data_IF_418787298289
#
_entry.id   IF_418787298289
#
_cell.length_a   1.000
_cell.length_b   1.000
_cell.length_c   1.000
_cell.angle_alpha   90.00
_cell.angle_beta   90.00
_cell.angle_gamma   90.00
#
_symmetry.space_group_name_H-M   'P 1'
#
loop_
_entity.id
_entity.type
_entity.pdbx_description
1 polymer ?
#
# COMPACT_ATOMS: atom_id res chain seq x y z
N UNK A 1 -19.28 -3.74 9.47
CA UNK A 1 -19.26 -5.35 10.04
C UNK A 1 -18.16 -6.24 9.28
N UNK A 2 -17.66 -5.77 7.75
CA UNK A 2 -16.77 -6.49 7.22
C UNK A 2 -15.18 -6.37 8.04
N UNK A 3 -14.76 -5.12 8.41
CA UNK A 3 -13.55 -5.08 9.05
C UNK A 3 -13.88 -6.09 10.89
N UNK A 4 -14.96 -5.90 11.03
CA UNK A 4 -15.02 -6.84 12.57
C UNK A 4 -15.07 -8.19 12.54
N UNK A 5 -15.75 -8.70 11.23
CA UNK A 5 -15.14 -10.23 10.81
C UNK A 5 -13.75 -10.62 10.36
N UNK A 6 -13.21 -9.87 9.65
CA UNK A 6 -11.86 -9.86 9.14
C UNK A 6 -11.24 -10.13 10.20
N UNK A 7 -10.84 -9.31 11.68
CA UNK A 7 -10.37 -9.74 12.64
C UNK A 7 -10.42 -10.48 13.59
N UNK A 8 -12.21 -10.97 13.75
CA UNK A 8 -12.38 -12.49 14.35
C UNK A 8 -11.95 -13.45 13.12
N UNK A 9 -11.89 -13.77 12.59
CA UNK A 9 -11.29 -14.79 11.17
C UNK A 9 -9.50 -14.82 11.83
N UNK A 10 -8.97 -13.60 11.80
CA UNK A 10 -7.93 -13.49 11.90
C UNK A 10 -7.02 -14.26 13.08
N UNK A 11 -8.26 -13.58 14.20
CA UNK A 11 -8.02 -14.08 15.75
C UNK A 11 -7.92 -15.33 15.87
N UNK A 12 -9.11 -15.69 15.99
CA UNK A 12 -9.97 -16.82 16.18
C UNK A 12 -9.24 -17.75 15.24
N UNK A 13 -9.13 -17.95 13.72
CA UNK A 13 -9.21 -19.19 12.72
C UNK A 13 -7.37 -18.89 12.63
N UNK A 14 -7.00 -17.72 12.65
CA UNK A 14 -5.54 -17.46 11.80
C UNK A 14 -5.85 -17.66 10.61
N UNK A 15 -7.25 -17.31 9.82
CA UNK A 15 -7.56 -16.95 8.73
C UNK A 15 -7.44 -15.58 8.00
N UNK A 16 -6.51 -15.79 6.51
CA UNK A 16 -6.45 -14.75 5.62
C UNK A 16 -8.29 -14.61 5.29
N UNK A 17 -8.58 -13.24 5.23
CA UNK A 17 -9.98 -12.78 4.57
C UNK A 17 -10.21 -12.02 2.95
N UNK A 18 -11.44 -12.34 2.72
CA UNK A 18 -11.79 -11.35 1.24
C UNK A 18 -12.96 -10.73 1.77
N UNK A 19 -12.71 -8.88 1.82
CA UNK A 19 -13.76 -8.21 1.96
C UNK A 19 -14.28 -8.04 0.49
N UNK A 20 -15.32 -8.08 0.02
CA UNK A 20 -15.73 -8.16 -1.47
C UNK A 20 -16.83 -6.74 -1.29
N UNK A 21 -16.94 -5.82 -1.38
CA UNK A 21 -17.47 -4.61 -1.05
C UNK A 21 -17.71 -3.88 -1.92
N UNK A 22 -18.97 -3.41 -2.93
CA UNK A 22 -18.69 -2.28 -3.96
C UNK A 22 -18.04 -0.84 -3.84
N UNK A 23 -18.25 -0.97 -5.25
CA UNK A 23 -17.70 0.37 -5.06
C UNK A 23 -18.13 1.80 -4.75
N UNK A 24 -16.93 2.78 -3.76
CA UNK A 24 -17.91 3.79 -3.21
C UNK A 24 -18.28 3.48 -1.92
N UNK A 25 -18.21 2.62 -0.93
CA UNK A 25 -18.86 2.08 0.24
C UNK A 25 -17.52 2.28 1.25
N UNK A 26 -16.42 3.03 0.91
CA UNK A 26 -15.40 3.16 2.02
C UNK A 26 -14.76 2.36 2.09
N UNK A 27 -14.29 1.42 1.25
CA UNK A 27 -13.25 0.46 1.27
C UNK A 27 -11.44 1.39 1.54
N UNK A 28 -11.25 2.19 1.39
CA UNK A 28 -10.45 2.83 1.64
C UNK A 28 -10.12 2.75 3.73
N UNK A 29 -11.34 3.29 3.71
CA UNK A 29 -11.53 3.22 5.79
C UNK A 29 -11.31 2.27 6.08
N UNK A 30 -11.72 1.10 5.64
CA UNK A 30 -11.47 -0.57 5.96
C UNK A 30 -10.28 -0.52 6.23
N UNK A 31 -9.40 -0.57 4.72
CA UNK A 31 -8.01 -0.82 4.69
C UNK A 31 -7.18 0.23 6.30
N UNK A 32 -7.57 1.20 5.61
CA UNK A 32 -6.88 1.86 7.01
C UNK A 32 -7.46 1.52 8.88
N UNK A 33 -8.90 0.73 8.73
CA UNK A 33 -9.50 0.03 10.34
C UNK A 33 -7.79 -0.96 10.42
N UNK A 34 -7.83 -1.77 8.90
CA UNK A 34 -7.21 -2.79 9.13
C UNK A 34 -5.53 -2.35 9.72
N UNK A 35 -5.11 -1.65 9.01
CA UNK A 35 -3.97 -0.32 9.36
C UNK A 35 -3.67 -0.79 10.84
N UNK A 36 -4.70 0.67 11.47
CA UNK A 36 -5.25 0.57 13.02
C UNK A 36 -5.04 -0.64 13.68
N UNK A 37 -5.78 -2.00 13.17
CA UNK A 37 -5.83 -2.96 13.73
C UNK A 37 -4.24 -3.50 14.04
N UNK A 38 -3.80 -3.65 12.72
CA UNK A 38 -2.09 -4.18 12.51
C UNK A 38 -1.66 -3.12 14.17
N UNK A 39 -1.08 -2.51 13.50
CA UNK A 39 -0.48 -1.57 14.69
C UNK A 39 -0.83 -1.44 16.06
N UNK A 40 -2.33 -1.96 16.46
CA UNK A 40 -2.47 -1.91 17.94
C UNK A 40 -2.14 -3.71 18.80
N UNK A 41 -2.23 -4.70 17.70
CA UNK A 41 -2.02 -6.00 17.86
C UNK A 41 -1.05 -6.29 17.47
N UNK A 42 0.40 -5.49 17.05
CA UNK A 42 1.48 -6.15 17.36
C UNK A 42 2.07 -6.57 15.42
N UNK A 43 1.30 -6.40 14.77
CA UNK A 43 1.54 -7.01 13.22
C UNK A 43 2.51 -5.18 13.15
N UNK A 44 3.36 -5.94 11.51
CA UNK A 44 3.88 -4.91 10.68
C UNK A 44 2.75 -4.91 9.49
N UNK A 45 1.64 -3.72 9.60
CA UNK A 45 1.07 -3.70 8.06
C UNK A 45 1.81 -3.58 7.17
N UNK A 46 1.44 -4.17 6.21
CA UNK A 46 1.95 -3.49 4.57
C UNK A 46 0.80 -3.79 3.41
N UNK A 47 0.68 -2.00 3.34
CA UNK A 47 -0.58 -1.33 2.42
C UNK A 47 0.22 -2.01 1.20
N UNK A 48 -0.62 -2.41 0.15
CA UNK A 48 -0.66 -2.82 -1.16
C UNK A 48 -1.91 -1.80 -2.15
N UNK A 49 -1.47 -1.46 -3.18
CA UNK A 49 -2.00 -0.78 -4.11
C UNK A 49 -1.89 -0.36 -4.91
N UNK A 50 -2.72 -0.39 -6.50
CA UNK A 50 -2.51 0.20 -7.97
C UNK A 50 -1.53 0.94 -7.98
N UNK A 51 -1.69 2.20 -7.32
CA UNK A 51 -1.41 3.71 -7.73
C UNK A 51 -1.06 4.34 -6.61
N UNK A 52 0.32 4.69 -6.29
CA UNK A 52 0.83 6.07 -4.90
C UNK A 52 0.34 7.04 -5.04
N UNK A 53 -0.49 7.37 -5.74
CA UNK A 53 -1.36 8.44 -5.53
C UNK A 53 -2.49 8.39 -4.22
N UNK A 54 -2.48 7.29 -4.06
CA UNK A 54 -3.55 6.40 -3.13
C UNK A 54 -2.85 6.60 -2.00
N UNK A 55 -1.85 6.15 -1.62
CA UNK A 55 -1.17 6.88 -0.36
C UNK A 55 -1.86 8.26 0.09
N UNK A 56 -2.16 9.14 -0.50
CA UNK A 56 -2.11 10.19 0.09
C UNK A 56 -3.70 10.15 0.49
N UNK A 57 -4.61 9.45 -0.20
CA UNK A 57 -5.94 8.92 0.70
C UNK A 57 -6.15 8.20 1.48
N UNK A 58 -4.71 7.34 1.84
CA UNK A 58 -4.79 6.25 2.89
C UNK A 58 -4.36 6.81 4.06
N UNK A 59 -3.30 7.94 3.97
CA UNK A 59 -2.78 8.84 4.94
C UNK A 59 -4.54 10.14 5.22
N UNK A 60 -5.15 10.26 4.69
CA UNK A 60 -6.07 11.03 5.31
C UNK A 60 -7.19 9.94 6.08
N UNK A 61 -7.28 8.40 5.21
CA UNK A 61 -8.28 8.00 5.95
C UNK A 61 -7.65 7.32 7.37
N UNK A 62 -6.14 7.18 7.56
CA UNK A 62 -5.77 6.99 9.09
C UNK A 62 -5.67 8.15 9.83
N UNK A 63 -5.78 9.44 9.63
CA UNK A 63 -5.80 10.60 10.22
C UNK A 63 -7.12 10.91 11.00
N UNK A 64 -8.16 10.20 9.80
CA UNK A 64 -9.62 10.29 10.55
C UNK A 64 -9.98 9.06 11.31
N UNK A 65 -8.67 8.02 11.30
CA UNK A 65 -9.12 6.64 12.43
C UNK A 65 -8.44 6.90 13.63
N UNK A 66 -7.67 8.31 13.70
CA UNK A 66 -6.77 8.45 14.76
C UNK A 66 -5.32 8.11 14.44
N UNK A 67 -5.05 7.64 13.89
CA UNK A 67 -3.46 7.04 13.47
C UNK A 67 -2.41 7.97 12.85
N UNK A 68 -2.63 9.22 12.78
CA UNK A 68 -1.81 10.29 11.93
C UNK A 68 -0.46 10.09 12.17
N UNK A 69 0.20 9.89 13.64
CA UNK A 69 1.31 9.99 13.92
C UNK A 69 2.11 8.45 13.62
N UNK A 70 0.88 7.37 12.65
CA UNK A 70 2.14 6.37 12.28
C UNK A 70 2.76 6.55 10.92
N UNK A 71 4.08 6.40 10.97
CA UNK A 71 4.98 7.03 10.52
C UNK A 71 5.40 6.02 9.06
N UNK A 72 4.55 5.62 7.66
CA UNK A 72 4.85 5.03 6.34
C UNK A 72 6.48 4.90 5.67
N UNK A 73 6.78 3.68 5.79
CA UNK A 73 7.86 3.55 4.70
C UNK A 73 7.40 3.08 3.17
N UNK A 74 6.74 4.48 2.44
CA UNK A 74 6.94 4.66 1.36
C UNK A 74 8.28 3.60 0.39
N UNK A 75 8.04 2.62 0.07
CA UNK A 75 8.32 1.80 -0.68
C UNK A 75 8.29 2.14 -2.11
N UNK A 76 7.69 2.95 -3.00
CA UNK A 76 8.20 3.87 -4.20
C UNK A 76 9.07 5.03 -4.11
N UNK A 77 10.26 5.11 -4.99
CA UNK A 77 11.16 5.89 -4.55
C UNK A 77 10.84 7.43 -5.23
N UNK A 78 11.13 8.51 -4.64
CA UNK A 78 10.31 9.65 -5.55
C UNK A 78 8.87 9.97 -5.26
N UNK A 79 8.29 9.08 -4.41
CA UNK A 79 6.97 9.67 -4.11
C UNK A 79 6.60 10.17 -2.48
N UNK A 80 5.84 11.21 -2.51
CA UNK A 80 5.26 11.56 -1.45
C UNK A 80 4.06 11.67 -1.23
N UNK A 81 3.44 11.59 0.29
CA UNK A 81 1.93 11.65 0.88
C UNK A 81 1.66 13.85 1.05
N UNK A 82 0.84 13.52 0.89
CA UNK A 82 0.52 15.05 1.02
C UNK A 82 -1.17 14.56 2.06
N UNK A 83 -1.52 15.84 2.79
CA UNK A 83 -1.83 15.88 3.58
C UNK A 83 -3.67 16.57 3.10
N UNK A 84 -4.77 16.62 2.28
CA UNK A 84 -5.43 17.05 1.52
C UNK A 84 -6.40 17.97 2.43
N UNK A 85 -6.20 18.25 3.69
CA UNK A 85 -7.04 19.33 4.75
C UNK A 85 -5.93 20.12 5.14
N UNK A 86 -4.25 19.98 4.22
CA UNK A 86 -3.86 21.34 4.62
C UNK A 86 -3.02 22.27 3.25
N UNK A 87 -3.81 22.98 2.66
CA UNK A 87 -3.76 23.84 1.46
C UNK A 87 -2.39 24.57 1.55
N UNK A 88 -1.16 24.76 0.73
CA UNK A 88 -0.15 25.63 1.05
C UNK A 88 -0.50 26.74 -0.05
N UNK A 89 -1.04 26.27 -1.04
CA UNK A 89 -1.35 27.52 -2.29
C UNK A 89 -2.43 27.37 -2.94
N UNK A 90 -3.07 28.34 -2.62
CA UNK A 90 -4.47 28.87 -2.58
C UNK A 90 -4.04 29.00 -4.56
N UNK A 91 -3.90 28.14 -5.54
CA UNK A 91 -3.81 28.58 -6.59
C UNK A 91 -4.73 27.72 -8.14
N UNK A 92 -5.70 28.50 -8.34
CA UNK A 92 -6.78 28.48 -9.42
C UNK A 92 -7.23 26.70 -9.47
N UNK A 93 -8.24 26.28 -9.04
CA UNK A 93 -9.49 25.34 -9.80
C UNK A 93 -9.09 24.41 -10.93
N UNK A 94 -8.11 23.48 -11.05
CA UNK A 94 -8.24 22.33 -11.75
C UNK A 94 -9.16 21.61 -10.85
N UNK A 95 -10.52 21.96 -11.62
CA UNK A 95 -11.73 20.47 -11.27
C UNK A 95 -11.49 19.39 -11.37
N UNK A 96 -11.60 18.91 -10.47
CA UNK A 96 -11.35 17.45 -10.10
C UNK A 96 -11.50 16.44 -11.61
N UNK A 97 -12.79 17.07 -12.39
CA UNK A 97 -13.41 16.27 -13.55
C UNK A 97 -12.60 16.36 -14.37
N UNK A 98 -11.73 17.19 -15.09
CA UNK A 98 -10.94 17.50 -16.21
C UNK A 98 -10.00 16.73 -16.23
N UNK A 99 -9.20 15.69 -15.25
CA UNK A 99 -8.28 14.69 -15.55
C UNK A 99 -8.96 13.21 -15.97
N UNK A 100 -8.42 13.34 -17.13
CA UNK A 100 -8.95 12.55 -17.84
C UNK A 100 -7.67 10.87 -17.58
N UNK A 101 -8.42 9.60 -17.45
CA UNK A 101 -7.68 8.53 -16.98
C UNK A 101 -7.68 8.23 -17.92
N UNK A 102 -5.99 7.69 -18.50
CA UNK A 102 -5.71 7.21 -19.42
C UNK A 102 -6.23 5.56 -19.61
N UNK A 103 -6.27 4.59 -20.81
CA UNK A 103 -6.57 3.30 -21.09
C UNK A 103 -5.11 2.60 -20.89
N UNK A 104 -3.56 3.18 -21.29
CA UNK A 104 -2.46 2.54 -21.60
C UNK A 104 -1.63 2.74 -19.74
N UNK A 105 -0.95 1.66 -20.03
CA UNK A 105 -0.13 1.80 -18.81
C UNK A 105 0.79 2.95 -18.57
N UNK A 106 1.64 2.75 -19.69
CA UNK A 106 2.83 4.15 -20.03
C UNK A 106 2.06 5.28 -19.67
N UNK A 107 0.89 5.51 -20.19
CA UNK A 107 0.00 7.16 -20.04
C UNK A 107 -0.42 7.24 -18.54
N UNK A 108 -0.51 5.89 -17.60
CA UNK A 108 -0.51 5.88 -16.15
C UNK A 108 0.39 6.21 -15.47
N UNK A 109 1.95 6.00 -15.76
CA UNK A 109 2.92 6.24 -14.73
C UNK A 109 3.47 7.80 -14.88
N UNK A 110 2.89 8.70 -16.40
CA UNK A 110 3.11 10.06 -16.45
C UNK A 110 1.92 11.15 -15.91
N UNK A 111 1.03 10.22 -15.77
CA UNK A 111 0.06 11.04 -15.33
C UNK A 111 -0.35 11.13 -13.53
N UNK A 112 0.37 9.94 -13.39
CA UNK A 112 0.46 9.75 -11.81
C UNK A 112 1.61 10.71 -11.04
N UNK A 113 2.29 11.21 -11.83
CA UNK A 113 3.70 11.37 -12.10
C UNK A 113 3.19 13.17 -11.70
N UNK A 114 2.61 13.75 -12.46
CA UNK A 114 1.97 15.10 -13.02
C UNK A 114 0.84 15.54 -11.98
N UNK A 115 0.44 14.18 -11.25
CA UNK A 115 -0.57 14.48 -10.62
C UNK A 115 -0.28 14.74 -8.97
N UNK A 116 1.20 13.55 -8.60
CA UNK A 116 1.76 14.29 -7.38
C UNK A 116 2.29 14.87 -7.48
N UNK A 117 3.32 16.09 -8.78
CA UNK A 117 3.51 17.30 -8.40
C UNK A 117 2.30 17.99 -8.49
N UNK A 118 1.34 17.96 -8.47
CA UNK A 118 0.20 19.32 -8.86
C UNK A 118 0.06 18.95 -7.29
N UNK A 119 -0.29 17.91 -6.19
CA UNK A 119 -0.12 17.39 -4.94
C UNK A 119 0.30 18.43 -3.93
N UNK A 120 1.87 17.96 -4.88
CA UNK A 120 2.85 18.73 -3.42
C UNK A 120 3.09 20.03 -3.65
N UNK A 121 2.49 20.37 -4.57
CA UNK A 121 2.35 22.28 -5.18
C UNK A 121 1.21 22.46 -4.23
N UNK A 122 0.15 21.64 -4.00
CA UNK A 122 -1.14 22.39 -3.38
C UNK A 122 -1.52 22.27 -2.27
N UNK A 123 -0.57 21.24 -1.53
CA UNK A 123 -0.35 20.46 -0.21
C UNK A 123 0.35 20.21 0.36
N UNK A 124 0.53 20.23 1.89
CA UNK A 124 1.15 20.03 2.60
C UNK A 124 1.87 18.56 2.21
N UNK A 125 3.46 18.83 2.28
CA UNK A 125 3.64 16.86 2.01
C UNK A 125 4.26 16.38 3.92
N UNK A 126 3.25 15.58 4.27
CA UNK A 126 3.67 14.86 5.49
C UNK A 126 4.38 13.90 5.76
N UNK A 127 4.51 13.40 4.18
CA UNK A 127 5.78 11.85 3.87
C UNK A 127 6.44 12.01 2.49
N UNK A 128 7.79 11.45 2.99
CA UNK A 128 8.19 11.24 1.58
C UNK A 128 9.36 9.71 1.59
N UNK A 129 9.13 9.20 0.38
CA UNK A 129 9.85 7.95 0.17
C UNK A 129 11.23 8.68 0.47
N UNK A 130 11.89 7.59 1.32
CA UNK A 130 13.46 8.13 1.45
C UNK A 130 14.21 7.94 0.15
N UNK A 131 15.29 9.38 0.13
CA UNK A 131 16.37 8.69 -1.13
C UNK A 131 16.40 7.38 -1.41
N UNK A 132 16.75 7.56 -2.86
CA UNK A 132 17.05 6.29 -4.22
C UNK A 132 17.78 5.50 -3.10
N UNK A 133 19.10 5.88 -2.73
CA UNK A 133 20.06 5.07 -2.00
C UNK A 133 19.79 4.47 -0.94
N UNK A 134 19.12 5.25 -0.27
CA UNK A 134 18.81 5.13 1.15
C UNK A 134 18.02 3.84 0.81
N UNK A 135 17.05 3.92 0.43
CA UNK A 135 15.81 3.27 0.14
C UNK A 135 16.30 1.85 -0.41
N UNK A 136 17.11 1.54 -1.45
CA UNK A 136 18.18 0.56 -2.01
C UNK A 136 18.74 -0.20 -0.86
N UNK A 137 19.43 0.34 0.25
CA UNK A 137 19.85 -0.11 1.19
C UNK A 137 19.47 -1.05 2.25
N UNK A 138 18.10 -0.03 2.85
CA UNK A 138 17.02 -0.65 3.40
C UNK A 138 16.63 -2.47 2.99
N UNK A 139 15.74 -2.30 1.11
CA UNK A 139 15.55 -3.22 0.55
C UNK A 139 16.66 -4.44 0.73
N UNK A 140 17.68 -4.47 0.31
CA UNK A 140 19.32 -4.89 0.23
C UNK A 140 19.46 -5.84 1.48
N UNK A 141 19.64 -4.66 2.64
CA UNK A 141 19.63 -5.31 4.37
C UNK A 141 17.93 -6.06 4.51
N UNK A 142 17.28 -6.18 4.19
CA UNK A 142 15.96 -6.57 4.45
C UNK A 142 15.73 -6.47 6.19
N UNK A 143 15.87 -5.54 6.51
CA UNK A 143 15.27 -5.28 8.15
C UNK A 143 14.89 -3.81 8.25
N UNK A 144 14.10 -3.15 8.52
CA UNK A 144 13.42 -1.78 8.94
C UNK A 144 14.39 -1.21 9.91
N UNK A 145 14.83 0.12 9.43
CA UNK A 145 15.82 0.82 10.68
C UNK A 145 15.10 1.34 11.68
N UNK A 146 15.17 0.60 13.04
CA UNK A 146 14.80 0.83 14.34
C UNK A 146 13.87 1.57 14.45
N UNK A 147 12.53 1.65 14.85
CA UNK A 147 11.06 3.04 15.37
C UNK A 147 11.21 4.07 13.96
N UNK A 148 12.00 3.71 12.93
CA UNK A 148 11.92 4.98 11.70
C UNK A 148 10.52 4.54 11.08
N UNK A 149 10.11 3.35 10.88
CA UNK A 149 8.47 3.25 10.66
C UNK A 149 7.92 2.24 10.88
N UNK A 150 6.38 2.38 10.93
CA UNK A 150 5.35 1.60 11.78
C UNK A 150 4.56 0.79 11.18
N UNK A 151 4.39 1.57 9.95
CA UNK A 151 3.95 0.40 8.65
C UNK A 151 4.81 0.59 6.91
N UNK A 152 4.36 -0.46 6.45
CA UNK A 152 4.37 0.33 4.69
C UNK A 152 3.44 0.51 3.58
N UNK A 153 3.78 1.08 2.78
CA UNK A 153 3.01 1.41 1.82
C UNK A 153 3.80 1.26 0.14
N UNK A 154 3.48 0.26 -0.43
CA UNK A 154 3.64 -0.02 -1.40
C UNK A 154 2.61 -0.17 -2.72
N UNK A 155 3.41 -0.06 -3.97
CA UNK A 155 2.26 0.00 -5.40
C UNK A 155 2.89 -1.53 -5.92
N UNK A 156 1.59 -1.97 -6.39
CA UNK A 156 1.96 -3.45 -7.33
C UNK A 156 2.79 -3.22 -8.13
N UNK A 157 2.99 -2.46 -9.08
CA UNK A 157 4.33 -2.04 -10.05
C UNK A 157 5.69 -2.44 -9.30
N UNK A 158 5.96 -2.08 -7.89
CA UNK A 158 7.25 -2.71 -7.56
C UNK A 158 7.02 -4.30 -7.60
N UNK A 159 6.36 -5.10 -7.74
CA UNK A 159 6.34 -6.35 -7.38
C UNK A 159 6.09 -6.76 -9.24
N UNK A 160 6.33 -6.18 -9.98
CA UNK A 160 6.03 -6.55 -11.74
C UNK A 160 7.19 -7.23 -12.13
N UNK A 161 8.42 -6.63 -11.34
CA UNK A 161 9.97 -6.95 -11.97
C UNK A 161 10.66 -8.22 -11.41
N UNK A 162 10.12 -8.67 -10.17
CA UNK A 162 10.74 -10.08 -9.64
C UNK A 162 11.17 -10.92 -10.14
N UNK A 163 10.57 -11.54 -11.56
CA UNK A 163 11.77 -12.21 -12.01
C UNK A 163 13.25 -11.82 -12.54
N UNK A 164 13.51 -10.32 -12.33
CA UNK A 164 14.53 -10.08 -13.03
C UNK A 164 15.31 -9.76 -11.55
N UNK A 165 14.37 -8.45 -10.93
CA UNK A 165 14.97 -8.26 -9.46
C UNK A 165 14.34 -8.95 -8.27
N UNK A 166 14.74 -9.23 -7.21
CA UNK A 166 14.03 -9.81 -6.24
C UNK A 166 14.27 -9.39 -5.27
N UNK A 167 15.05 -8.33 -5.64
CA UNK A 167 15.29 -7.37 -4.14
C UNK A 167 14.13 -6.77 -3.04
N UNK A 168 13.11 -6.93 -3.60
CA UNK A 168 11.67 -6.39 -3.01
C UNK A 168 10.95 -7.03 -2.35
N UNK A 169 11.01 -8.54 -3.31
CA UNK A 169 10.73 -9.75 -2.95
C UNK A 169 10.87 -10.32 -1.45
N UNK A 170 12.26 -10.09 -1.53
CA UNK A 170 13.43 -10.76 -0.86
C UNK A 170 13.16 -10.18 0.59
N UNK A 171 12.90 -8.23 0.53
CA UNK A 171 12.78 -7.98 1.68
C UNK A 171 11.65 -8.31 2.29
N UNK A 172 10.09 -8.30 1.80
CA UNK A 172 9.17 -8.54 2.04
C UNK A 172 9.18 -10.12 2.93
N UNK A 173 9.83 -11.07 2.18
CA UNK A 173 10.06 -12.23 2.88
C UNK A 173 10.62 -11.91 4.04
N UNK A 174 12.02 -11.16 4.29
CA UNK A 174 12.62 -11.01 5.33
C UNK A 174 11.87 -10.48 6.35
N UNK A 175 11.17 -9.64 6.26
CA UNK A 175 9.96 -8.56 7.17
C UNK A 175 9.28 -9.67 7.25
N UNK A 176 8.78 -10.81 6.90
CA UNK A 176 7.40 -11.62 7.46
C UNK A 176 8.24 -12.45 7.84
N UNK A 177 9.78 -12.67 8.03
CA UNK A 177 10.45 -13.71 9.03
C UNK A 177 10.84 -13.46 10.20
N UNK A 178 10.95 -11.84 10.16
CA UNK A 178 11.16 -10.95 11.61
C UNK A 178 10.14 -10.81 12.11
N UNK A 179 8.86 -10.14 11.82
CA UNK A 179 7.80 -9.39 12.04
C UNK A 179 6.16 -10.37 11.94
N UNK A 180 5.26 -10.27 12.78
CA UNK A 180 4.15 -10.70 12.50
C UNK A 180 3.70 -9.92 11.34
N UNK A 181 3.25 -10.02 10.25
CA UNK A 181 3.11 -9.65 8.94
C UNK A 181 1.57 -9.28 8.73
N UNK A 182 1.06 -8.04 8.62
CA UNK A 182 -0.14 -8.58 7.95
C UNK A 182 -0.27 -7.16 6.15
N UNK A 183 -0.21 -8.44 5.52
CA UNK A 183 -0.64 -7.62 4.15
C UNK A 183 -1.99 -7.38 3.66
N UNK A 184 -1.88 -6.09 3.67
CA UNK A 184 -3.39 -5.34 3.12
C UNK A 184 -3.29 -4.98 1.66
N UNK A 185 -4.26 -5.72 0.82
CA UNK A 185 -4.58 -5.44 -0.74
C UNK A 185 -5.23 -5.23 -0.88
N UNK A 186 -5.63 -3.64 -1.14
CA UNK A 186 -6.47 -2.69 -2.06
C UNK A 186 -6.57 -2.94 -3.45
N UNK A 187 -7.82 -3.00 -3.92
CA UNK A 187 -8.16 -3.35 -5.46
C UNK A 187 -7.39 -4.61 -6.04
N UNK A 188 -7.54 -5.58 -4.96
CA UNK A 188 -7.48 -7.22 -5.20
C UNK A 188 -6.42 -7.76 -6.17
N UNK A 189 -8.08 -7.48 -6.91
CA UNK A 189 -8.59 -8.18 -8.70
C UNK A 189 -7.74 -7.88 -9.52
N UNK A 190 -6.64 -6.90 -9.66
CA UNK A 190 -5.49 -5.58 -10.44
C UNK A 190 -4.26 -6.99 -10.16
N UNK A 191 -4.22 -7.39 -8.67
CA UNK A 191 -3.05 -8.06 -8.36
C UNK A 191 -2.79 -9.45 -8.86
N UNK A 192 -4.58 -9.94 -9.16
CA UNK A 192 -4.39 -11.20 -9.55
C UNK A 192 -4.20 -11.97 -10.97
N UNK A 193 -4.33 -10.42 -11.98
CA UNK A 193 -4.06 -10.83 -12.94
C UNK A 193 -3.90 -12.04 -14.10
N UNK A 194 -5.01 -12.77 -14.10
CA UNK A 194 -5.21 -14.37 -14.85
C UNK A 194 -5.19 -14.06 -16.57
N UNK A 195 -4.23 -13.87 -16.81
CA UNK A 195 -4.31 -13.86 -18.35
C UNK A 195 -3.88 -15.48 -18.63
N UNK A 196 -4.51 -15.64 -19.63
CA UNK A 196 -4.32 -17.41 -20.14
C UNK A 196 -4.36 -18.61 -19.03
N UNK A 197 -4.96 -18.42 -17.66
CA UNK A 197 -4.69 -19.33 -16.23
C UNK A 197 -3.73 -19.34 -16.01
N UNK A 198 -2.68 -18.46 -15.96
CA UNK A 198 -1.46 -18.13 -15.52
C UNK A 198 -1.65 -17.20 -14.20
N UNK A 199 -1.44 -17.36 -13.44
CA UNK A 199 -1.20 -16.56 -11.88
C UNK A 199 -0.18 -15.15 -12.73
N UNK A 200 -0.42 -14.04 -12.28
CA UNK A 200 0.28 -12.81 -12.18
C UNK A 200 2.02 -12.81 -11.75
N UNK A 201 2.96 -12.32 -11.81
CA UNK A 201 4.46 -11.71 -11.17
C UNK A 201 3.94 -12.02 -10.00
N UNK A 202 2.83 -10.70 -9.60
CA UNK A 202 2.57 -10.31 -8.06
C UNK A 202 2.15 -11.47 -7.51
N UNK A 203 0.99 -12.53 -7.98
CA UNK A 203 0.58 -13.32 -7.48
C UNK A 203 1.37 -14.49 -7.00
N UNK A 204 1.96 -14.73 -8.36
CA UNK A 204 3.57 -16.02 -7.93
C UNK A 204 4.52 -15.27 -6.88
N UNK A 205 4.77 -14.00 -6.42
CA UNK A 205 5.85 -13.58 -5.77
C UNK A 205 5.14 -13.68 -4.15
N UNK A 206 3.58 -13.61 -3.97
CA UNK A 206 3.15 -13.36 -3.07
C UNK A 206 2.68 -14.77 -2.16
N UNK A 207 2.15 -16.19 -3.15
CA UNK A 207 2.00 -17.00 -2.86
C UNK A 207 3.73 -17.75 -2.33
N UNK A 208 4.82 -17.36 -3.02
CA UNK A 208 6.16 -17.77 -2.67
C UNK A 208 6.09 -17.24 -0.98
N UNK A 209 5.90 -16.15 -0.82
CA UNK A 209 6.03 -15.19 0.72
C UNK A 209 5.24 -15.99 1.44
N UNK A 210 3.90 -16.54 1.40
CA UNK A 210 2.98 -17.13 2.22
C UNK A 210 3.45 -18.55 2.26
N UNK A 211 3.71 -19.36 1.46
CA UNK A 211 4.07 -20.68 1.52
C UNK A 211 5.55 -20.62 2.70
N UNK A 212 6.25 -19.71 2.57
CA UNK A 212 7.72 -19.88 3.52
C UNK A 212 6.87 -19.08 4.75
N UNK A 213 6.33 -18.11 4.75
CA UNK A 213 5.90 -17.62 6.42
C UNK A 213 4.58 -17.59 6.20
N UNK A 214 3.93 -19.04 6.70
CA UNK A 214 1.98 -19.15 6.99
C UNK A 214 1.38 -18.23 8.36
N UNK A 215 2.57 -17.57 9.02
CA UNK A 215 2.20 -16.70 9.97
C UNK A 215 1.44 -15.64 9.18
N UNK A 216 1.94 -14.96 8.60
CA UNK A 216 1.79 -14.08 7.53
C UNK A 216 -0.03 -13.94 7.13
N UNK A 217 -0.84 -12.90 7.82
CA UNK A 217 -1.79 -12.96 7.51
C UNK A 217 -2.42 -11.77 6.43
N UNK A 218 -3.08 -12.01 5.62
CA UNK A 218 -3.88 -10.84 4.26
C UNK A 218 -5.16 -10.97 4.54
N UNK A 219 -5.88 -9.76 4.34
CA UNK A 219 -6.83 -8.79 4.27
C UNK A 219 -6.75 -8.39 2.20
N UNK A 220 -8.22 -8.91 1.82
CA UNK A 220 -7.97 -8.63 0.58
C UNK A 220 -9.29 -7.82 0.10
N UNK A 221 -9.00 -6.43 -0.03
CA UNK A 221 -10.13 -5.52 -0.12
C UNK A 221 -10.74 -5.41 -1.92
N UNK A 222 -11.75 -5.77 -2.71
CA UNK A 222 -11.95 -5.73 -3.75
C UNK A 222 -13.18 -5.51 -4.05
N UNK A 223 -13.61 -4.84 -5.47
CA UNK A 223 -14.89 -4.73 -5.47
C UNK A 223 -15.62 -5.67 -6.52
#
# INVERSE_FOLDING_TARGET
DGVALAIYNIEKRGQSVVIGDQTGIGKGRQAAAMIRYGLLSGYLPIFFTDRYTLFSDMYRDCKALGIKEARPLVVNAGVSVVDFDHVVEQKATCTSDEIWSPADEEDNEKYEAERMALYQKQYEVVYKAPKKSVLQDILIKGELPQDAFDYLMITYSQLKDAKRDMTRLNFLMALCGQHRVLFIFDEAHKSSGVNAGKASVITQGINMILEETPQTQCVFLSA
#
